data_IF_340717434468
#
_entry.id   IF_340717434468
#
_cell.length_a   1.000
_cell.length_b   1.000
_cell.length_c   1.000
_cell.angle_alpha   90.00
_cell.angle_beta   90.00
_cell.angle_gamma   90.00
#
_symmetry.space_group_name_H-M   'P 1'
#
loop_
_entity.id
_entity.type
_entity.pdbx_description
1 polymer ?
#
# COMPACT_ATOMS: atom_id res chain seq x y z
N UNK A 1 -13.85 6.30 5.80
CA UNK A 1 -12.39 5.93 4.87
C UNK A 1 -11.27 6.84 5.33
N UNK A 2 -10.91 8.07 5.65
CA UNK A 2 -9.82 9.07 6.10
C UNK A 2 -9.10 9.09 7.04
N UNK A 3 -10.42 8.18 8.23
CA UNK A 3 -9.59 7.86 9.41
C UNK A 3 -8.37 6.33 9.14
N UNK A 4 -9.59 5.58 8.96
CA UNK A 4 -8.88 4.01 8.46
C UNK A 4 -7.43 4.21 7.56
N UNK A 5 -7.54 4.91 6.80
CA UNK A 5 -6.16 5.41 5.61
C UNK A 5 -5.11 5.94 6.53
N UNK A 6 -5.49 7.36 7.47
CA UNK A 6 -4.43 7.25 7.93
C UNK A 6 -4.21 6.70 9.03
N UNK A 7 -4.61 5.66 9.72
CA UNK A 7 -4.55 4.70 10.63
C UNK A 7 -3.61 3.66 9.43
N UNK A 8 -3.34 3.11 8.71
CA UNK A 8 -2.85 2.27 7.70
C UNK A 8 -1.09 3.16 7.65
N UNK A 9 -1.81 3.93 7.07
CA UNK A 9 -0.68 4.81 6.99
C UNK A 9 0.45 5.22 7.74
N UNK A 10 -0.22 5.46 9.01
CA UNK A 10 0.67 5.70 10.41
C UNK A 10 1.65 4.01 10.91
N UNK A 11 0.63 2.89 10.90
CA UNK A 11 1.21 1.87 11.23
C UNK A 11 1.96 0.98 9.98
N UNK A 12 2.02 0.99 8.89
CA UNK A 12 2.78 0.91 7.71
C UNK A 12 4.05 1.51 7.65
N UNK A 13 4.50 2.28 8.56
CA UNK A 13 5.47 2.91 8.54
C UNK A 13 6.23 2.94 9.73
N UNK A 14 7.97 2.48 9.90
CA UNK A 14 8.77 2.51 10.86
C UNK A 14 10.11 3.34 10.25
N UNK A 15 10.79 3.74 11.46
CA UNK A 15 11.97 4.76 11.18
C UNK A 15 12.94 3.68 10.28
N UNK A 16 13.91 4.30 9.21
CA UNK A 16 14.49 3.79 8.25
C UNK A 16 15.91 2.83 9.75
N UNK A 17 16.34 1.59 9.05
CA UNK A 17 16.99 0.44 9.96
C UNK A 17 16.37 0.30 11.17
N UNK A 18 15.09 0.41 11.45
CA UNK A 18 14.40 0.07 12.72
C UNK A 18 13.07 -0.56 12.16
N UNK A 19 13.07 -1.18 11.16
CA UNK A 19 11.86 -1.51 10.55
C UNK A 19 11.46 -1.11 9.57
N UNK A 20 11.64 0.14 8.86
CA UNK A 20 11.26 0.92 7.80
C UNK A 20 12.83 0.49 7.00
N UNK A 21 11.94 0.03 5.65
CA UNK A 21 12.87 0.38 4.48
C UNK A 21 13.28 -1.27 3.94
N UNK A 22 13.52 -1.37 3.05
CA UNK A 22 14.04 -2.59 2.19
C UNK A 22 13.36 -3.80 1.33
N UNK A 23 12.75 -4.76 1.68
CA UNK A 23 12.11 -5.13 0.75
C UNK A 23 11.43 -6.17 1.38
N UNK A 24 9.88 -6.66 0.86
CA UNK A 24 9.27 -7.89 1.96
C UNK A 24 10.13 -9.50 1.57
N UNK A 25 9.74 -10.16 2.60
CA UNK A 25 10.23 -11.56 2.17
C UNK A 25 8.51 -12.39 2.38
N UNK A 26 9.43 -13.56 2.25
CA UNK A 26 7.85 -14.65 2.25
C UNK A 26 7.03 -14.83 1.80
N UNK A 27 5.82 -15.04 1.85
CA UNK A 27 5.11 -15.66 1.01
C UNK A 27 4.46 -14.00 0.57
N UNK A 28 4.37 -12.92 1.18
CA UNK A 28 3.95 -11.40 0.52
C UNK A 28 5.13 -10.95 -0.66
N UNK A 29 6.50 -11.61 -0.45
CA UNK A 29 7.42 -11.40 -1.58
C UNK A 29 7.42 -12.25 -2.95
N UNK A 30 6.80 -13.60 -2.56
CA UNK A 30 6.32 -14.83 -3.50
C UNK A 30 5.25 -13.66 -4.29
N UNK A 31 3.86 -13.34 -3.42
CA UNK A 31 2.58 -12.92 -4.25
C UNK A 31 2.98 -11.40 -5.09
N UNK A 32 4.00 -10.82 -4.59
CA UNK A 32 3.90 -9.33 -5.71
C UNK A 32 5.11 -9.86 -6.67
N UNK A 33 6.01 -10.89 -6.62
CA UNK A 33 6.36 -11.27 -8.04
C UNK A 33 5.36 -11.94 -8.48
N UNK A 34 4.44 -12.82 -8.25
CA UNK A 34 3.62 -13.50 -9.06
C UNK A 34 2.84 -12.81 -10.00
N UNK A 35 1.73 -11.33 -8.97
CA UNK A 35 0.78 -10.56 -9.46
C UNK A 35 1.71 -9.14 -10.36
N UNK A 36 2.91 -9.23 -10.24
CA UNK A 36 3.37 -8.30 -10.60
C UNK A 36 5.03 -7.97 -11.58
N UNK A 37 5.42 -9.51 -11.17
CA UNK A 37 6.43 -10.07 -12.10
C UNK A 37 7.44 -10.15 -11.68
N UNK A 38 8.25 -8.59 -10.34
CA UNK A 38 9.05 -8.37 -9.34
C UNK A 38 8.53 -7.43 -8.65
N UNK A 39 9.72 -7.42 -7.76
CA UNK A 39 9.61 -6.14 -6.50
C UNK A 39 9.88 -4.78 -6.89
N UNK A 40 10.80 -5.14 -8.00
CA UNK A 40 10.68 -3.42 -8.69
C UNK A 40 9.90 -3.42 -9.41
N UNK A 41 9.31 -4.15 -10.18
CA UNK A 41 8.24 -3.93 -11.31
C UNK A 41 6.92 -3.54 -10.82
N UNK A 42 6.68 -4.29 -9.22
CA UNK A 42 5.48 -3.71 -7.94
C UNK A 42 6.08 -2.64 -7.56
N UNK A 43 6.77 -1.78 -7.68
CA UNK A 43 7.26 -0.52 -7.10
C UNK A 43 7.40 0.55 -8.27
N UNK A 44 7.41 0.14 -9.22
CA UNK A 44 7.66 1.22 -10.55
C UNK A 44 6.36 1.49 -10.81
N UNK A 45 5.13 0.36 -10.70
CA UNK A 45 4.09 0.85 -11.39
C UNK A 45 2.95 1.14 -9.57
N UNK A 46 3.69 1.13 -8.79
CA UNK A 46 2.84 1.89 -7.74
C UNK A 46 3.01 2.80 -7.21
N UNK A 47 5.06 3.70 -7.63
CA UNK A 47 5.57 5.03 -8.01
C UNK A 47 4.73 5.81 -9.22
N UNK A 48 4.08 4.95 -9.92
CA UNK A 48 3.63 5.61 -11.30
C UNK A 48 1.98 6.22 -10.78
N UNK A 49 1.49 5.42 -10.12
CA UNK A 49 -0.36 5.16 -9.55
C UNK A 49 0.32 6.23 -8.59
N UNK A 50 0.94 6.01 -7.67
CA UNK A 50 1.07 7.41 -6.66
C UNK A 50 1.56 8.72 -7.15
N UNK A 51 2.13 8.81 -8.04
CA UNK A 51 2.56 10.24 -8.42
C UNK A 51 1.18 10.56 -9.73
N UNK A 52 0.17 9.81 -10.60
CA UNK A 52 -1.01 10.46 -10.83
C UNK A 52 -2.09 10.52 -10.52
N UNK A 53 -1.76 10.37 -8.98
CA UNK A 53 -3.49 10.91 -8.14
C UNK A 53 -3.51 12.18 -8.16
N UNK A 54 -5.00 12.37 -9.16
CA UNK A 54 -5.52 13.92 -9.53
C UNK A 54 -5.34 14.53 -7.59
N UNK A 55 -5.33 15.79 -7.95
CA UNK A 55 -5.24 16.51 -6.85
C UNK A 55 -4.47 15.95 -5.46
N UNK A 56 -5.67 15.33 -4.30
CA UNK A 56 -4.79 15.04 -2.87
C UNK A 56 -5.69 13.97 -3.23
N UNK A 57 -4.99 12.65 -2.41
CA UNK A 57 -5.47 11.16 -2.13
C UNK A 57 -4.74 10.20 -1.53
N UNK A 58 -4.60 9.17 -2.06
CA UNK A 58 -4.06 8.08 -1.95
C UNK A 58 -3.84 7.00 -2.92
N UNK A 59 -2.34 6.41 -2.68
CA UNK A 59 -2.40 5.16 -3.64
C UNK A 59 -1.75 3.61 -2.73
N UNK A 60 -2.78 2.88 -2.71
CA UNK A 60 -3.02 1.62 -2.16
C UNK A 60 -2.29 0.05 -2.37
N UNK A 61 -1.55 -0.52 -2.06
CA UNK A 61 -1.91 -2.07 -2.28
C UNK A 61 -2.80 -2.95 -1.70
N UNK A 62 -3.84 -3.63 -2.14
CA UNK A 62 -4.82 -4.12 -1.55
C UNK A 62 -4.58 -5.24 -2.45
N UNK A 63 -5.06 -6.34 -1.28
CA UNK A 63 -5.35 -8.06 -1.33
C UNK A 63 -6.77 -7.87 -1.84
N UNK A 64 -7.49 -8.77 -2.64
CA UNK A 64 -8.89 -8.87 -3.23
C UNK A 64 -9.43 -10.38 -2.63
N UNK A 65 -10.10 -10.55 -2.45
CA UNK A 65 -10.77 -11.63 -1.33
C UNK A 65 -10.84 -12.37 -2.54
N UNK A 66 -11.41 -12.06 -3.38
CA UNK A 66 -11.83 -13.41 -4.51
C UNK A 66 -11.09 -13.98 -5.25
N UNK A 67 -10.23 -13.65 -5.81
CA UNK A 67 -9.11 -13.79 -6.56
C UNK A 67 -8.20 -13.84 -5.98
N UNK A 68 -7.62 -14.09 -4.28
CA UNK A 68 -6.28 -13.54 -4.36
C UNK A 68 -5.06 -13.02 -4.55
N UNK A 69 -5.63 -12.24 -5.15
CA UNK A 69 -4.88 -10.96 -5.91
C UNK A 69 -4.22 -9.93 -5.37
N UNK A 70 -3.10 -9.43 -5.50
CA UNK A 70 -2.62 -8.11 -4.77
C UNK A 70 -2.90 -6.96 -6.56
N UNK A 71 -3.36 -6.04 -5.80
CA UNK A 71 -3.38 -4.84 -6.86
C UNK A 71 -3.70 -3.31 -6.10
N UNK A 72 -2.99 -2.28 -6.95
CA UNK A 72 -2.75 -0.95 -7.14
C UNK A 72 -3.98 -0.10 -7.08
N UNK A 73 -4.24 0.31 -6.35
CA UNK A 73 -5.62 1.39 -6.55
C UNK A 73 -5.22 2.64 -5.66
N UNK A 74 -5.48 3.68 -6.67
CA UNK A 74 -5.81 5.05 -6.59
C UNK A 74 -6.96 5.57 -5.70
N UNK A 75 -7.07 6.40 -4.86
CA UNK A 75 -8.15 6.84 -4.27
C UNK A 75 -7.77 8.47 -4.17
N UNK A 76 -8.69 8.97 -5.05
CA UNK A 76 -8.78 10.52 -5.16
C UNK A 76 -9.55 11.16 -3.24
N UNK A 77 -9.04 11.84 -2.47
CA UNK A 77 -10.03 12.13 -1.16
C UNK A 77 -10.10 11.16 -0.59
N UNK A 78 -10.44 11.33 0.33
CA UNK A 78 -11.36 10.65 1.76
C UNK A 78 -12.61 9.70 1.09
N UNK A 79 -13.21 10.29 -0.07
CA UNK A 79 -14.49 9.60 -0.37
C UNK A 79 -14.79 8.64 -1.26
N UNK A 80 -13.61 8.48 -2.33
CA UNK A 80 -13.95 7.26 -2.96
C UNK A 80 -13.46 5.52 -2.44
N UNK A 81 -14.34 4.93 -3.20
CA UNK A 81 -14.46 3.88 -2.56
C UNK A 81 -13.25 2.83 -2.30
N UNK A 82 -12.76 2.20 -1.18
CA UNK A 82 -12.03 1.35 -1.11
C UNK A 82 -12.99 0.25 -1.32
N UNK A 83 -12.48 -0.79 -2.89
CA UNK A 83 -13.55 -1.86 -2.75
C UNK A 83 -14.01 -2.60 -1.94
N UNK A 84 -15.24 -3.49 -1.53
CA UNK A 84 -15.91 -4.01 -0.87
C UNK A 84 -15.32 -5.73 -0.28
N UNK A 85 -14.59 -6.19 -1.17
CA UNK A 85 -13.86 -7.25 -1.40
C UNK A 85 -12.43 -7.25 -1.42
N UNK A 86 -11.61 -6.61 -0.86
CA UNK A 86 -10.29 -6.07 -0.88
C UNK A 86 -9.94 -6.06 0.85
N UNK A 87 -9.19 -5.85 0.95
CA UNK A 87 -8.23 -5.09 2.12
C UNK A 87 -6.81 -4.15 1.62
N UNK A 88 -6.52 -3.27 2.41
CA UNK A 88 -5.51 -2.64 2.08
C UNK A 88 -4.66 -2.68 3.02
N UNK A 89 -3.47 -2.95 2.48
CA UNK A 89 -2.35 -3.85 3.26
C UNK A 89 -1.09 -2.43 3.07
N UNK A 90 -0.36 -1.55 2.42
CA UNK A 90 -0.43 -0.82 2.60
C UNK A 90 -0.77 0.99 1.63
N UNK A 91 -0.57 1.94 2.08
CA UNK A 91 -0.93 3.07 1.65
C UNK A 91 -0.34 4.09 1.86
N UNK A 92 0.12 4.71 0.79
CA UNK A 92 0.62 5.95 0.72
C UNK A 92 -0.22 7.37 1.07
N UNK A 93 -0.25 8.75 1.88
CA UNK A 93 -0.57 9.72 1.87
C UNK A 93 -0.07 10.55 0.55
N UNK A 94 -0.81 10.75 -0.32
CA UNK A 94 -0.28 11.85 -1.46
C UNK A 94 -1.16 13.25 -1.73
N UNK A 95 -1.72 13.40 -0.54
CA UNK A 95 -2.15 14.54 -0.34
C UNK A 95 -1.19 15.89 -0.16
N UNK A 96 -1.05 17.23 -0.49
CA UNK A 96 -0.23 17.92 -0.62
C UNK A 96 0.53 18.43 0.87
N UNK A 97 -0.11 18.07 1.94
CA UNK A 97 0.27 18.10 3.39
C UNK A 97 1.01 17.27 4.15
N UNK A 98 1.35 15.74 3.26
CA UNK A 98 2.32 15.24 3.66
C UNK A 98 3.63 15.53 3.41
N UNK A 99 3.73 15.57 2.18
CA UNK A 99 5.12 16.40 1.66
C UNK A 99 5.39 17.86 1.21
N UNK A 100 4.64 18.74 2.15
CA UNK A 100 4.30 20.15 1.38
C UNK A 100 6.00 21.24 2.33
N UNK A 101 6.01 20.43 3.60
CA UNK A 101 6.93 21.02 4.29
C UNK A 101 8.43 21.01 3.93
N UNK A 102 8.67 19.16 3.10
CA UNK A 102 10.18 18.53 2.82
C UNK A 102 10.26 18.66 1.34
N UNK A 103 9.18 18.71 0.89
CA UNK A 103 9.83 18.64 -0.85
C UNK A 103 9.31 19.57 -1.68
N UNK A 104 8.38 19.98 -1.09
CA UNK A 104 7.62 21.56 -1.56
C UNK A 104 7.16 21.40 -3.33
N UNK A 105 6.12 20.62 -3.02
CA UNK A 105 5.83 19.86 -4.30
C UNK A 105 6.42 18.78 -5.07
N UNK A 106 7.29 18.24 -4.80
CA UNK A 106 7.86 17.27 -5.70
C UNK A 106 7.49 16.19 -5.07
N UNK A 107 5.91 15.35 -5.54
CA UNK A 107 5.84 14.25 -4.94
C UNK A 107 5.99 13.39 -5.46
N UNK A 108 6.94 13.28 -6.64
CA UNK A 108 7.58 11.97 -7.00
C UNK A 108 8.97 11.84 -6.19
N UNK A 109 9.46 13.00 -5.72
CA UNK A 109 10.72 12.30 -4.71
C UNK A 109 10.59 12.30 -3.34
N UNK A 110 8.96 12.55 -2.52
CA UNK A 110 8.46 12.38 -1.55
C UNK A 110 8.03 10.92 -1.94
N UNK A 111 7.73 10.39 -2.72
CA UNK A 111 7.34 8.66 -2.60
C UNK A 111 8.75 8.00 -2.73
N UNK A 112 9.56 8.14 -3.52
CA UNK A 112 10.64 7.70 -3.52
C UNK A 112 11.58 7.23 -2.45
N UNK A 113 11.38 8.24 -1.30
CA UNK A 113 11.98 8.78 -0.06
C UNK A 113 11.00 8.04 1.01
N UNK A 114 9.93 7.66 0.53
CA UNK A 114 8.93 7.23 1.47
C UNK A 114 9.24 5.65 1.52
N UNK A 115 9.79 4.89 0.43
CA UNK A 115 10.06 3.35 0.51
C UNK A 115 10.92 3.23 1.98
N UNK A 116 11.92 4.17 2.10
CA UNK A 116 12.72 3.83 2.85
C UNK A 116 12.32 4.02 4.29
N UNK A 117 10.96 4.31 4.33
CA UNK A 117 10.83 4.16 5.83
C UNK A 117 9.02 3.09 5.92
N UNK A 118 8.88 1.85 4.86
CA UNK A 118 7.88 0.99 4.83
C UNK A 118 8.33 0.11 5.60
N UNK A 119 7.00 -0.26 6.29
CA UNK A 119 7.25 -1.36 7.45
C UNK A 119 6.70 -2.32 7.21
N UNK A 120 7.57 -3.38 6.16
CA UNK A 120 7.35 -4.44 5.44
C UNK A 120 6.39 -5.52 6.33
N UNK A 121 7.29 -5.85 7.94
CA UNK A 121 6.88 -7.03 8.37
C UNK A 121 5.25 -6.60 9.37
N UNK A 122 4.75 -5.39 8.96
CA UNK A 122 3.87 -4.93 9.67
C UNK A 122 2.82 -4.94 8.20
N UNK A 123 3.28 -4.93 6.85
CA UNK A 123 2.37 -5.38 5.92
C UNK A 123 2.09 -6.66 5.46
N UNK A 124 2.98 -7.21 5.99
CA UNK A 124 3.09 -8.72 6.26
C UNK A 124 2.50 -9.28 7.02
N UNK A 125 1.84 -8.80 8.15
CA UNK A 125 0.83 -9.26 9.42
C UNK A 125 -1.14 -9.27 8.30
N UNK A 126 -0.99 -7.83 7.59
CA UNK A 126 -1.80 -7.75 6.73
C UNK A 126 -2.40 -8.27 5.96
N UNK A 127 -1.11 -8.82 5.41
CA UNK A 127 -1.40 -9.79 4.35
C UNK A 127 -1.87 -11.18 4.64
N UNK A 128 -1.14 -11.58 5.40
CA UNK A 128 -1.23 -12.90 6.18
C UNK A 128 -2.61 -12.77 6.81
N UNK A 129 -3.32 -12.05 7.49
CA UNK A 129 -4.72 -11.31 7.96
C UNK A 129 -5.95 -11.59 6.92
N UNK A 130 -5.24 -10.79 5.67
CA UNK A 130 -6.01 -10.98 4.68
C UNK A 130 -6.46 -12.38 4.15
N UNK A 131 -5.04 -13.45 3.88
CA UNK A 131 -5.05 -14.83 3.17
C UNK A 131 -5.86 -15.53 4.45
N UNK A 132 -6.33 -15.12 5.53
CA UNK A 132 -6.92 -16.05 6.55
C UNK A 132 -8.57 -15.63 6.32
N UNK A 133 -8.42 -14.75 6.11
CA UNK A 133 -9.95 -13.97 5.82
C UNK A 133 -10.57 -14.46 4.48
N UNK A 134 -9.86 -14.24 3.31
CA UNK A 134 -10.11 -15.37 2.55
C UNK A 134 -10.60 -16.73 2.40
N UNK A 135 -9.61 -17.05 3.18
CA UNK A 135 -9.62 -18.81 2.94
C UNK A 135 -11.45 -18.57 4.06
N UNK A 136 -11.28 -18.46 4.89
CA UNK A 136 -12.50 -18.30 5.77
C UNK A 136 -14.01 -17.94 4.46
N UNK A 137 -13.33 -16.99 3.90
CA UNK A 137 -14.98 -16.26 2.78
C UNK A 137 -14.61 -17.35 2.38
N UNK A 138 -14.25 -18.04 1.47
CA UNK A 138 -14.28 -19.34 0.43
C UNK A 138 -14.98 -20.45 0.96
N UNK A 139 -14.91 -20.76 2.43
CA UNK A 139 -15.52 -22.18 3.14
C UNK A 139 -17.02 -21.80 3.51
N UNK A 140 -17.64 -19.96 3.26
CA UNK A 140 -18.96 -19.82 3.24
C UNK A 140 -19.77 -20.55 2.56
N UNK A 141 -21.42 -20.76 2.86
CA UNK A 141 -22.06 -21.44 1.66
C UNK A 141 -22.61 -19.94 0.76
#
# INVERSE_FOLDING_TARGET
GGCYLHKLYWETMAPHGKGGGGEPEGALAQAISRDFGSFAAFQKHFNAAAADVEANGWCSLHYRFSDQRLLVLQTENHHKQIPGDSMALLTIDVWEHAYYLKYQNARAEYIKQWWNVVNWPRVTEYFNKSEAMAKILSEMP
#
